data_IF_287736120427
#
_entry.id   IF_287736120427
#
_cell.length_a   1.000
_cell.length_b   1.000
_cell.length_c   1.000
_cell.angle_alpha   90.00
_cell.angle_beta   90.00
_cell.angle_gamma   90.00
#
_symmetry.space_group_name_H-M   'P 1'
#
loop_
_entity.id
_entity.type
_entity.pdbx_description
1 polymer ?
#
# COMPACT_ATOMS: atom_id res chain seq x y z
N UNK A 1 21.84 17.80 -8.94
CA UNK A 1 20.62 17.15 -8.11
C UNK A 1 20.70 17.72 -6.81
N UNK A 2 19.47 18.92 -6.72
CA UNK A 2 19.34 19.26 -5.28
C UNK A 2 19.69 18.79 -3.75
N UNK A 3 20.07 19.55 -3.02
CA UNK A 3 19.74 19.02 -1.90
C UNK A 3 18.39 19.41 -0.79
N UNK A 4 17.92 18.62 -0.13
CA UNK A 4 16.76 18.97 1.20
C UNK A 4 16.82 17.69 2.19
N UNK A 5 17.10 18.21 3.82
CA UNK A 5 16.95 17.62 4.51
C UNK A 5 15.67 17.38 5.31
N UNK A 6 15.71 15.70 5.80
CA UNK A 6 15.23 15.28 6.57
C UNK A 6 14.68 15.37 8.00
N UNK A 7 13.60 15.67 8.54
CA UNK A 7 13.71 16.00 9.95
C UNK A 7 13.11 14.94 10.54
N UNK A 8 12.42 13.96 9.95
CA UNK A 8 12.58 12.74 10.96
C UNK A 8 12.50 11.39 9.79
N UNK A 9 12.83 10.47 10.19
CA UNK A 9 13.54 9.15 9.40
C UNK A 9 12.07 8.05 9.12
N UNK A 10 11.56 8.04 10.56
CA UNK A 10 10.55 7.16 10.66
C UNK A 10 9.18 7.97 11.79
N UNK A 11 7.98 7.29 11.15
CA UNK A 11 6.91 7.67 11.66
C UNK A 11 5.85 6.45 11.77
N UNK A 12 6.07 5.85 13.07
CA UNK A 12 5.07 4.99 13.39
C UNK A 12 3.23 5.84 13.17
N UNK A 13 2.37 5.39 12.43
CA UNK A 13 0.50 5.41 12.17
C UNK A 13 0.25 5.39 13.54
N UNK A 14 -1.37 5.89 13.62
CA UNK A 14 -2.09 5.49 14.97
C UNK A 14 -3.25 4.15 14.56
N UNK A 15 -3.05 4.12 13.13
CA UNK A 15 -3.60 2.38 12.78
C UNK A 15 -2.88 1.92 11.27
N UNK A 16 -2.97 1.12 11.29
CA UNK A 16 -2.14 0.43 10.14
C UNK A 16 -2.84 1.06 8.36
N UNK A 17 -1.84 1.22 7.96
CA UNK A 17 -2.13 1.40 6.21
C UNK A 17 -2.69 0.28 5.93
N UNK A 18 -4.34 0.37 5.13
CA UNK A 18 -4.51 -0.81 4.75
C UNK A 18 -4.41 -1.11 3.36
N UNK A 19 -4.23 0.02 2.25
CA UNK A 19 -3.48 0.08 0.94
C UNK A 19 -2.32 -0.72 0.84
N UNK A 20 -0.86 0.13 1.42
CA UNK A 20 -0.24 -1.15 2.34
C UNK A 20 0.39 -1.28 3.61
N UNK A 21 -0.30 -2.52 3.68
CA UNK A 21 0.13 -2.92 5.25
C UNK A 21 0.96 -2.85 6.25
N UNK A 22 0.85 -1.60 6.64
CA UNK A 22 2.65 -1.19 7.45
C UNK A 22 1.66 -0.50 8.55
N UNK A 23 2.63 -0.71 9.63
CA UNK A 23 1.90 0.52 10.45
C UNK A 23 3.03 1.89 10.56
N UNK A 24 4.78 1.32 10.20
CA UNK A 24 5.66 2.54 10.15
C UNK A 24 5.62 2.80 8.78
N UNK A 25 5.90 4.39 8.69
CA UNK A 25 6.49 4.39 7.14
C UNK A 25 7.88 5.30 7.27
N UNK A 26 8.96 5.06 6.44
CA UNK A 26 10.17 5.42 6.40
C UNK A 26 9.57 6.72 5.39
N UNK A 27 10.76 7.71 5.75
CA UNK A 27 10.55 9.00 5.04
C UNK A 27 11.29 8.48 3.74
N UNK A 28 10.90 8.89 2.40
CA UNK A 28 11.09 8.68 1.03
C UNK A 28 12.90 9.40 1.02
N UNK A 29 13.72 8.75 0.06
CA UNK A 29 15.13 9.60 0.16
C UNK A 29 14.93 10.81 -1.21
N UNK A 30 14.28 11.10 -1.55
CA UNK A 30 13.95 11.91 -2.75
C UNK A 30 12.02 12.58 -2.74
N UNK A 31 12.19 14.21 -3.17
CA UNK A 31 11.68 14.74 -3.72
C UNK A 31 11.23 15.19 -5.08
N UNK A 32 10.56 15.02 -5.92
CA UNK A 32 10.19 15.06 -7.04
C UNK A 32 10.26 13.42 -7.78
N UNK A 33 10.44 13.06 -8.94
CA UNK A 33 10.22 11.85 -9.80
C UNK A 33 10.81 11.34 -10.77
N UNK A 34 12.34 11.26 -11.23
CA UNK A 34 12.82 11.05 -12.44
C UNK A 34 11.63 9.73 -13.33
N UNK A 35 10.91 9.00 -12.98
CA UNK A 35 10.26 8.50 -13.69
C UNK A 35 9.13 8.88 -14.69
N UNK A 36 9.03 10.47 -14.25
CA UNK A 36 8.05 11.03 -14.94
C UNK A 36 6.87 10.82 -15.26
N UNK A 37 6.55 9.81 -14.82
CA UNK A 37 4.57 9.53 -14.99
C UNK A 37 4.18 10.80 -15.44
N UNK A 38 3.25 10.11 -16.74
CA UNK A 38 2.66 11.68 -16.92
C UNK A 38 0.88 12.02 -16.19
N UNK A 39 0.85 10.72 -15.58
CA UNK A 39 -0.82 10.95 -14.50
C UNK A 39 -0.52 10.88 -13.26
N UNK A 40 0.90 10.97 -13.08
CA UNK A 40 1.20 11.08 -11.21
C UNK A 40 0.58 12.11 -10.19
N UNK A 41 0.23 11.81 -9.39
CA UNK A 41 0.01 12.51 -7.73
C UNK A 41 0.76 13.10 -7.79
N UNK A 42 1.82 12.99 -7.37
CA UNK A 42 3.28 13.70 -6.81
C UNK A 42 3.13 14.81 -7.50
N UNK A 43 2.44 15.27 -8.84
CA UNK A 43 2.82 16.35 -9.36
C UNK A 43 1.33 17.65 -8.98
N UNK A 44 0.80 16.61 -8.20
CA UNK A 44 -0.47 18.10 -7.62
C UNK A 44 0.53 18.63 -6.68
N UNK A 45 -0.24 20.33 -6.88
CA UNK A 45 0.74 21.52 -5.83
C UNK A 45 0.86 20.98 -4.66
N UNK A 46 -0.16 19.77 -3.99
CA UNK A 46 -0.20 19.79 -2.25
C UNK A 46 0.76 18.94 -2.29
N UNK A 47 1.64 18.42 -2.77
CA UNK A 47 3.04 18.02 -2.55
C UNK A 47 3.82 18.94 -2.30
N UNK A 48 3.88 20.24 -2.70
CA UNK A 48 4.57 21.29 -2.46
C UNK A 48 6.16 20.90 -3.33
N UNK A 49 6.11 20.02 -4.68
CA UNK A 49 7.02 20.42 -5.37
C UNK A 49 7.89 21.51 -6.31
N UNK A 50 8.35 22.32 -5.54
CA UNK A 50 9.09 23.43 -6.41
C UNK A 50 9.37 23.20 -7.76
N UNK A 51 9.08 24.27 -8.64
CA UNK A 51 9.98 23.50 -10.37
C UNK A 51 9.24 22.34 -10.91
N UNK A 52 10.32 22.02 -11.68
CA UNK A 52 9.62 20.30 -12.51
C UNK A 52 9.68 19.23 -11.64
N UNK A 53 9.04 18.51 -11.49
CA UNK A 53 8.56 17.20 -11.12
C UNK A 53 9.47 16.11 -11.15
N UNK A 54 9.66 16.00 -12.11
CA UNK A 54 10.77 15.18 -13.11
C UNK A 54 11.62 15.45 -13.15
N UNK A 55 12.23 16.98 -12.94
CA UNK A 55 13.84 17.72 -13.15
C UNK A 55 15.19 17.85 -11.93
N UNK A 56 13.86 18.61 -11.36
CA UNK A 56 13.96 19.25 -10.00
C UNK A 56 13.95 18.29 -8.86
N UNK A 57 14.53 16.33 -9.10
CA UNK A 57 14.76 15.93 -8.11
C UNK A 57 15.62 16.71 -7.16
N UNK A 58 14.84 15.96 -6.04
CA UNK A 58 15.97 16.63 -4.35
C UNK A 58 16.38 15.23 -3.57
N UNK A 59 17.63 15.27 -3.20
CA UNK A 59 17.61 14.33 -2.12
C UNK A 59 17.90 14.42 -0.76
N UNK A 60 17.45 13.25 0.36
CA UNK A 60 17.77 13.52 1.67
C UNK A 60 19.03 12.77 2.01
N UNK A 61 20.01 13.18 1.45
CA UNK A 61 21.53 12.54 2.02
C UNK A 61 21.38 12.27 3.57
N UNK A 62 20.80 13.81 4.23
CA UNK A 62 20.72 13.04 5.96
C UNK A 62 20.40 11.83 6.42
N UNK A 63 19.28 11.15 5.51
CA UNK A 63 18.24 10.42 6.05
C UNK A 63 18.81 9.31 6.91
N UNK A 64 19.66 8.42 5.75
CA UNK A 64 20.54 7.09 6.56
C UNK A 64 21.09 7.49 8.29
N UNK A 65 21.66 8.42 8.16
CA UNK A 65 22.32 8.76 9.52
C UNK A 65 20.61 9.16 10.86
N UNK A 66 20.10 9.89 10.23
CA UNK A 66 19.11 10.31 11.00
C UNK A 66 18.48 9.10 11.45
N UNK A 67 18.01 7.83 10.57
CA UNK A 67 17.09 7.07 10.77
C UNK A 67 18.14 5.88 11.54
N UNK A 68 19.66 5.75 11.27
CA UNK A 68 20.44 4.85 12.60
C UNK A 68 19.94 5.76 14.24
N UNK A 69 20.26 7.04 14.10
CA UNK A 69 19.84 7.38 15.46
C UNK A 69 18.53 7.60 16.13
N UNK A 70 17.36 7.49 15.32
CA UNK A 70 16.04 7.31 15.42
C UNK A 70 15.73 5.76 16.21
N UNK A 71 16.49 4.76 14.96
CA UNK A 71 15.95 3.61 15.27
C UNK A 71 17.00 2.97 17.06
N UNK A 72 18.46 4.16 17.11
CA UNK A 72 18.83 3.42 18.41
C UNK A 72 18.51 4.61 19.62
N UNK A 73 17.07 5.77 19.21
CA UNK A 73 16.65 5.70 20.54
C UNK A 73 15.09 5.05 20.55
N UNK A 74 15.13 3.84 19.94
CA UNK A 74 13.94 2.94 20.34
C UNK A 74 12.45 3.45 19.57
N UNK A 75 12.58 4.51 18.43
CA UNK A 75 11.59 4.41 17.74
C UNK A 75 11.14 3.29 17.02
N UNK A 76 11.24 2.52 16.70
CA UNK A 76 10.72 1.02 16.31
C UNK A 76 10.55 -0.11 17.34
N UNK A 77 11.01 0.38 18.08
CA UNK A 77 11.13 -0.48 19.39
C UNK A 77 9.88 -0.78 20.18
N UNK A 78 8.88 0.20 20.64
CA UNK A 78 7.35 0.00 20.91
C UNK A 78 6.52 -0.89 19.95
N UNK A 79 6.26 -1.12 19.07
CA UNK A 79 5.43 -1.59 18.64
C UNK A 79 5.88 -2.30 17.22
N UNK A 80 5.44 -3.60 17.11
CA UNK A 80 5.61 -4.18 16.15
C UNK A 80 4.48 -4.10 14.89
N UNK A 81 5.20 -3.96 13.35
CA UNK A 81 4.13 -4.12 12.24
C UNK A 81 5.25 -3.71 10.88
N UNK A 82 4.73 -4.12 10.38
CA UNK A 82 5.56 -3.83 9.17
C UNK A 82 6.03 -2.08 8.93
N UNK A 83 7.08 -1.75 8.00
CA UNK A 83 7.82 -0.62 7.77
C UNK A 83 7.36 -0.64 6.71
N UNK A 84 6.55 0.32 5.88
CA UNK A 84 6.61 0.81 4.36
C UNK A 84 7.77 1.75 3.53
N UNK A 85 8.86 1.58 2.79
CA UNK A 85 9.34 2.37 2.25
C UNK A 85 9.13 2.95 0.73
N UNK A 86 8.85 4.18 0.80
CA UNK A 86 8.20 4.72 0.08
C UNK A 86 6.73 5.88 0.20
N UNK A 87 6.27 6.56 -0.92
CA UNK A 87 5.02 7.18 -0.98
C UNK A 87 4.61 6.80 -2.51
N UNK A 88 3.01 7.18 -2.33
CA UNK A 88 2.55 7.32 -3.53
C UNK A 88 3.12 8.60 -4.03
N UNK A 89 3.60 9.60 -4.32
CA UNK A 89 4.07 10.67 -4.74
C UNK A 89 5.78 11.00 -4.88
N UNK A 90 6.41 9.84 -4.97
CA UNK A 90 7.89 9.77 -5.62
C UNK A 90 8.22 8.36 -5.42
N UNK A 91 9.01 7.75 -6.48
CA UNK A 91 9.66 6.48 -5.91
C UNK A 91 10.66 6.40 -5.18
N UNK A 92 11.30 5.18 -4.70
CA UNK A 92 12.39 5.07 -3.58
C UNK A 92 13.31 4.70 -5.25
N UNK A 93 13.27 3.74 -5.86
CA UNK A 93 13.68 3.46 -6.67
C UNK A 93 13.79 4.41 -8.16
N UNK A 94 13.37 5.47 -8.14
CA UNK A 94 13.65 6.43 -9.59
C UNK A 94 15.03 6.47 -9.94
N UNK A 95 15.20 6.99 -11.23
CA UNK A 95 16.57 6.58 -11.66
C UNK A 95 17.67 7.03 -11.01
N UNK A 96 17.22 8.57 -10.18
CA UNK A 96 18.49 9.08 -9.40
C UNK A 96 19.01 7.45 -8.22
N UNK A 97 18.42 6.63 -8.40
CA UNK A 97 18.78 5.86 -7.08
C UNK A 97 19.62 4.91 -7.63
N UNK A 98 19.81 4.88 -8.90
CA UNK A 98 21.26 3.88 -9.75
C UNK A 98 22.30 4.27 -9.04
N UNK A 99 22.35 5.92 -8.86
CA UNK A 99 23.79 6.21 -8.46
C UNK A 99 24.04 7.39 -6.86
N UNK A 100 22.79 7.69 -6.36
CA UNK A 100 22.79 7.91 -5.24
C UNK A 100 22.65 6.80 -4.02
N UNK A 101 22.17 6.08 -4.29
CA UNK A 101 22.22 4.64 -3.70
C UNK A 101 21.66 5.20 -2.05
N UNK A 102 20.63 6.06 -2.42
CA UNK A 102 20.22 6.63 -0.83
C UNK A 102 19.00 5.30 -0.14
N UNK A 103 18.63 4.74 -1.35
CA UNK A 103 17.37 3.49 -0.80
C UNK A 103 17.98 2.66 0.05
N UNK A 104 19.83 1.76 -1.05
CA UNK A 104 20.04 0.83 -0.46
C UNK A 104 20.82 1.17 1.20
N UNK A 105 21.26 2.96 1.36
CA UNK A 105 21.58 2.75 2.52
C UNK A 105 20.78 3.16 3.59
N UNK A 106 18.93 3.74 3.89
CA UNK A 106 17.88 3.46 3.92
C UNK A 106 17.58 1.84 4.30
N UNK A 107 17.90 0.96 3.90
CA UNK A 107 17.09 -0.55 3.70
C UNK A 107 18.75 -1.02 4.52
N UNK A 108 19.82 -0.63 4.80
CA UNK A 108 20.60 -1.20 5.56
C UNK A 108 20.58 -0.90 7.07
N UNK A 109 20.07 0.37 6.83
CA UNK A 109 19.39 0.83 8.75
C UNK A 109 17.85 0.46 8.90
N UNK A 110 17.23 -0.03 8.06
CA UNK A 110 15.80 -0.27 8.35
C UNK A 110 15.97 -2.26 8.60
N UNK A 111 17.27 -2.73 8.04
CA UNK A 111 16.93 -4.24 8.32
C UNK A 111 17.31 -4.30 9.80
N UNK A 112 18.18 -3.64 10.58
CA UNK A 112 18.53 -3.79 12.21
C UNK A 112 17.32 -3.52 12.65
N UNK A 113 16.02 -2.73 12.71
CA UNK A 113 14.64 -2.86 13.20
C UNK A 113 14.08 -4.80 13.36
N UNK A 114 14.60 -5.29 13.01
CA UNK A 114 13.23 -6.57 12.83
C UNK A 114 12.12 -6.55 12.67
N UNK A 115 11.46 -5.64 12.01
CA UNK A 115 10.51 -5.33 11.24
C UNK A 115 10.12 -5.91 10.02
N UNK A 116 9.10 -6.67 9.47
CA UNK A 116 8.56 -6.78 8.36
C UNK A 116 8.79 -5.44 7.21
N UNK A 117 9.07 -5.69 6.29
CA UNK A 117 9.68 -4.73 4.92
C UNK A 117 8.06 -4.80 4.21
N UNK A 118 7.99 -3.75 3.52
CA UNK A 118 6.99 -3.42 2.28
C UNK A 118 7.38 -2.13 1.16
N UNK A 119 7.53 -2.72 0.20
CA UNK A 119 8.05 -1.76 -0.97
C UNK A 119 6.90 -1.62 -2.03
N UNK A 120 6.41 -0.51 -2.63
CA UNK A 120 6.08 -0.39 -4.00
C UNK A 120 6.62 0.21 -4.84
N UNK A 121 6.92 -0.26 -5.84
CA UNK A 121 8.12 0.65 -7.26
C UNK A 121 7.80 0.18 -8.49
N UNK A 122 8.18 1.31 -9.47
CA UNK A 122 8.19 0.92 -10.89
C UNK A 122 9.13 0.20 -11.78
N UNK A 123 10.48 -0.05 -10.68
CA UNK A 123 11.40 0.03 -10.98
C UNK A 123 12.18 -1.17 -11.15
N UNK A 124 12.05 -1.88 -11.99
CA UNK A 124 13.36 -3.38 -11.32
C UNK A 124 14.69 -3.50 -10.70
N UNK A 125 15.11 -1.49 -10.47
CA UNK A 125 16.27 -1.83 -9.90
C UNK A 125 16.12 -2.50 -8.45
N UNK A 126 15.08 -2.66 -7.79
CA UNK A 126 14.93 -3.37 -6.82
C UNK A 126 15.21 -4.37 -6.31
N UNK A 127 15.66 -5.15 -7.65
CA UNK A 127 16.46 -6.77 -7.58
C UNK A 127 17.77 -6.46 -7.09
N UNK A 128 18.25 -4.91 -7.20
CA UNK A 128 19.95 -4.96 -6.64
C UNK A 128 19.61 -5.01 -5.43
N UNK A 129 18.93 -4.45 -4.58
CA UNK A 129 18.79 -5.06 -2.78
C UNK A 129 18.00 -5.91 -2.46
N UNK A 130 17.50 -6.50 -2.57
CA UNK A 130 17.45 -8.18 -2.38
C UNK A 130 17.68 -8.52 -1.51
N UNK A 131 19.55 -8.56 -1.54
CA UNK A 131 20.69 -8.68 -0.60
C UNK A 131 20.38 -8.31 0.92
N UNK A 132 19.91 -6.89 0.73
CA UNK A 132 19.53 -6.62 1.95
C UNK A 132 17.95 -6.64 2.43
N UNK A 133 17.05 -7.01 1.15
CA UNK A 133 15.66 -7.19 1.79
C UNK A 133 15.30 -8.73 2.26
N UNK A 134 16.06 -9.46 1.97
CA UNK A 134 16.49 -11.14 2.60
C UNK A 134 16.63 -10.64 4.39
N UNK A 135 17.44 -9.74 4.42
CA UNK A 135 17.64 -9.51 6.08
C UNK A 135 16.46 -9.65 7.05
N UNK A 136 15.69 -8.83 6.27
CA UNK A 136 14.16 -8.79 6.70
C UNK A 136 13.36 -9.90 7.23
N UNK A 137 12.68 -9.87 8.47
CA UNK A 137 11.95 -11.02 8.66
C UNK A 137 10.85 -11.78 7.93
N UNK A 138 10.53 -10.63 7.32
CA UNK A 138 9.17 -10.87 6.16
C UNK A 138 9.10 -9.73 5.15
N UNK A 139 9.22 -10.05 4.08
CA UNK A 139 8.80 -9.18 3.20
C UNK A 139 8.08 -8.93 1.93
N UNK A 140 7.31 -7.72 1.68
CA UNK A 140 6.64 -7.82 0.12
C UNK A 140 7.02 -6.77 -0.64
N UNK A 141 7.23 -7.09 -1.78
CA UNK A 141 7.74 -6.69 -2.70
C UNK A 141 7.01 -6.29 -4.12
N UNK A 142 6.46 -5.30 -4.05
CA UNK A 142 4.94 -5.04 -5.31
C UNK A 142 5.67 -4.23 -6.40
N UNK A 143 5.29 -4.53 -7.44
CA UNK A 143 5.49 -3.90 -9.08
C UNK A 143 3.80 -3.26 -9.38
N UNK A 144 4.69 -2.13 -9.37
CA UNK A 144 3.51 -1.29 -10.36
C UNK A 144 3.34 -1.47 -11.70
N UNK A 145 2.00 -1.84 -12.80
CA UNK A 145 2.28 -1.94 -13.99
C UNK A 145 0.86 -1.36 -14.33
N UNK A 146 0.93 -1.09 -15.42
CA UNK A 146 -0.29 -0.12 -16.66
C UNK A 146 -0.87 -0.28 -17.35
N UNK A 147 0.27 -1.31 -18.10
CA UNK A 147 0.17 -2.03 -19.45
C UNK A 147 1.38 -3.10 -19.48
N UNK A 148 0.65 -4.13 -20.50
CA UNK A 148 2.06 -4.72 -21.29
C UNK A 148 2.63 -4.31 -22.24
N UNK A 149 2.28 -3.43 -23.25
CA UNK A 149 2.45 -2.94 -24.94
C UNK A 149 3.57 -1.54 -23.65
N UNK A 150 5.09 -1.91 -24.12
CA UNK A 150 5.68 -1.43 -24.12
C UNK A 150 6.05 -0.33 -24.69
N UNK A 151 5.22 0.69 -25.92
CA UNK A 151 5.40 2.51 -25.99
C UNK A 151 4.51 2.59 -25.30
N UNK A 152 3.27 2.44 -25.24
CA UNK A 152 2.63 3.05 -23.94
C UNK A 152 3.24 3.04 -23.12
N UNK A 153 3.87 1.84 -22.21
CA UNK A 153 4.79 2.30 -20.92
C UNK A 153 5.33 3.44 -21.30
N UNK A 154 6.53 3.18 -22.22
CA UNK A 154 7.46 4.48 -22.52
C UNK A 154 6.19 5.42 -22.66
N UNK A 155 5.60 6.09 -22.92
CA UNK A 155 4.99 7.06 -23.28
C UNK A 155 4.16 7.65 -21.87
N UNK A 156 3.53 7.03 -21.17
CA UNK A 156 3.10 7.39 -19.68
C UNK A 156 4.22 6.93 -18.64
N UNK A 157 4.90 6.46 -19.01
CA UNK A 157 5.81 6.31 -17.30
C UNK A 157 7.18 6.36 -18.31
N UNK A 158 7.83 7.50 -18.31
CA UNK A 158 8.77 7.22 -18.94
C UNK A 158 10.70 6.94 -18.79
N UNK A 159 10.21 7.33 -17.52
CA UNK A 159 11.81 6.92 -16.96
C UNK A 159 11.35 5.54 -15.81
N UNK A 160 10.46 4.53 -16.25
CA UNK A 160 10.20 3.31 -15.04
C UNK A 160 10.55 2.27 -15.76
N UNK A 161 10.92 0.95 -15.49
CA UNK A 161 11.02 -0.47 -15.90
C UNK A 161 10.02 -0.40 -17.55
N UNK A 162 10.73 -1.19 -18.05
CA UNK A 162 10.07 -1.87 -19.18
C UNK A 162 9.17 -2.62 -17.89
N UNK A 163 7.62 -2.59 -18.67
CA UNK A 163 6.51 -4.05 -18.28
C UNK A 163 7.24 -5.98 -17.95
N UNK A 164 7.88 -5.88 -19.01
CA UNK A 164 8.31 -7.20 -18.92
C UNK A 164 9.77 -7.43 -17.91
N UNK A 165 10.43 -6.39 -17.59
CA UNK A 165 11.64 -5.98 -16.49
C UNK A 165 10.63 -6.49 -14.98
N UNK A 166 9.81 -5.43 -14.99
CA UNK A 166 8.95 -5.18 -14.11
C UNK A 166 7.70 -6.83 -13.36
N UNK A 167 7.63 -7.55 -14.55
CA UNK A 167 6.96 -8.59 -14.84
C UNK A 167 8.26 -9.98 -13.91
N UNK A 168 9.51 -9.74 -14.59
CA UNK A 168 10.83 -10.57 -13.81
C UNK A 168 11.08 -10.50 -12.79
N UNK A 169 11.19 -9.55 -12.62
CA UNK A 169 11.08 -8.60 -11.01
C UNK A 169 10.41 -9.76 -10.38
N UNK A 170 8.78 -9.22 -10.58
CA UNK A 170 8.36 -10.32 -9.45
C UNK A 170 8.12 -11.90 -9.39
N UNK A 171 8.74 -12.29 -10.60
CA UNK A 171 9.48 -13.70 -10.70
C UNK A 171 10.42 -13.53 -9.72
N UNK A 172 11.38 -13.13 -9.79
CA UNK A 172 12.75 -13.05 -8.70
C UNK A 172 12.56 -12.62 -7.54
N UNK A 173 11.47 -11.84 -6.65
CA UNK A 173 10.95 -11.83 -5.91
C UNK A 173 10.49 -12.59 -5.19
N UNK A 174 9.44 -13.36 -6.11
CA UNK A 174 9.25 -14.72 -5.56
C UNK A 174 10.33 -16.11 -5.52
N UNK A 175 11.23 -16.29 -6.46
CA UNK A 175 12.00 -17.29 -5.94
C UNK A 175 12.86 -17.03 -4.84
N UNK A 176 13.20 -15.53 -4.10
CA UNK A 176 13.98 -14.99 -3.44
C UNK A 176 13.16 -15.27 -1.62
N UNK A 177 11.86 -16.21 -2.10
CA UNK A 177 11.07 -16.31 -1.09
C UNK A 177 10.38 -14.91 -0.27
N UNK A 178 10.25 -13.84 -1.37
CA UNK A 178 9.70 -12.86 -0.12
C UNK A 178 8.11 -12.79 -1.01
N UNK A 179 7.51 -12.40 -0.60
CA UNK A 179 6.04 -12.28 -1.24
C UNK A 179 5.80 -10.88 -2.35
N UNK A 180 5.03 -11.48 -2.77
CA UNK A 180 5.17 -10.08 -4.17
C UNK A 180 3.62 -10.20 -4.75
N UNK A 181 3.18 -8.94 -5.65
CA UNK A 181 2.02 -8.81 -5.79
C UNK A 181 2.25 -7.81 -6.90
N UNK A 182 0.89 -7.36 -7.59
CA UNK A 182 1.50 -6.16 -9.12
C UNK A 182 -0.09 -5.77 -8.85
N UNK A 183 0.61 -4.33 -8.31
CA UNK A 183 -0.62 -3.11 -8.49
C UNK A 183 -0.52 -2.64 -9.58
N UNK A 184 -1.91 -3.09 -10.84
CA UNK A 184 -2.52 -2.65 -11.93
C UNK A 184 -2.81 -1.47 -11.86
N UNK A 185 -2.58 -0.30 -11.89
CA UNK A 185 -2.47 0.82 -11.72
C UNK A 185 -1.54 2.12 -12.13
N UNK A 186 -2.04 3.22 -12.61
CA UNK A 186 -3.26 3.86 -12.41
C UNK A 186 -4.09 2.61 -14.34
N UNK A 187 -5.39 2.19 -14.11
CA UNK A 187 -6.08 2.33 -15.38
C UNK A 187 -6.59 3.44 -15.55
N UNK A 188 -5.76 3.90 -16.66
CA UNK A 188 -6.70 4.97 -17.37
C UNK A 188 -7.53 4.61 -18.34
N UNK A 189 -8.55 5.57 -18.46
CA UNK A 189 -9.46 5.40 -19.18
C UNK A 189 -10.12 5.51 -21.03
N UNK A 190 -10.52 4.64 -21.14
CA UNK A 190 -10.01 4.07 -22.90
C UNK A 190 -8.65 3.78 -23.19
N UNK A 191 -7.69 3.96 -22.41
CA UNK A 191 -6.48 3.64 -22.68
C UNK A 191 -5.62 2.41 -22.35
N UNK A 192 -5.69 2.11 -20.98
CA UNK A 192 -5.32 0.95 -20.39
C UNK A 192 -6.64 0.22 -19.39
N UNK A 193 -7.56 0.73 -19.37
CA UNK A 193 -8.62 0.54 -18.53
C UNK A 193 -9.79 -0.80 -19.50
N UNK A 194 -9.38 -1.20 -20.10
CA UNK A 194 -10.00 -1.98 -21.37
C UNK A 194 -9.93 -3.66 -20.83
N UNK A 195 -11.32 -4.36 -20.86
CA UNK A 195 -11.55 -5.72 -20.20
C UNK A 195 -9.90 -6.20 -20.68
N UNK A 196 -9.93 -6.37 -21.81
CA UNK A 196 -8.65 -7.33 -22.15
C UNK A 196 -7.41 -7.26 -22.02
N UNK A 197 -7.20 -6.08 -21.42
CA UNK A 197 -5.78 -5.89 -21.86
C UNK A 197 -5.51 -5.53 -19.84
N UNK A 198 -6.49 -5.42 -19.58
CA UNK A 198 -6.90 -5.91 -17.89
C UNK A 198 -6.51 -7.29 -17.59
N UNK A 199 -7.14 -8.24 -18.37
CA UNK A 199 -6.92 -9.31 -17.92
C UNK A 199 -5.72 -9.94 -18.81
N UNK A 200 -5.48 -9.80 -19.30
CA UNK A 200 -3.85 -9.91 -20.51
C UNK A 200 -2.53 -9.83 -19.21
N UNK A 201 -2.86 -8.61 -18.44
CA UNK A 201 -1.74 -7.77 -17.77
C UNK A 201 -2.02 -8.95 -15.92
N UNK A 202 -3.02 -9.10 -15.86
CA UNK A 202 -3.49 -9.72 -14.23
C UNK A 202 -2.62 -11.16 -14.66
N UNK A 203 -2.87 -12.02 -16.28
CA UNK A 203 -2.65 -12.86 -16.48
C UNK A 203 -0.98 -13.25 -16.38
N UNK A 204 -0.48 -12.02 -16.95
CA UNK A 204 1.04 -12.34 -17.15
C UNK A 204 1.55 -11.64 -15.60
N UNK A 205 0.98 -11.41 -14.61
CA UNK A 205 0.97 -11.15 -13.05
C UNK A 205 1.35 -12.06 -12.55
N UNK A 206 0.57 -13.37 -12.94
CA UNK A 206 -0.06 -14.07 -12.27
C UNK A 206 0.71 -15.57 -12.69
N UNK A 207 1.48 -15.31 -13.69
CA UNK A 207 2.30 -16.10 -14.63
C UNK A 207 3.60 -15.78 -14.14
N UNK A 208 3.95 -14.24 -13.81
CA UNK A 208 4.75 -14.29 -13.02
C UNK A 208 5.00 -14.63 -11.57
N UNK A 209 3.80 -14.99 -10.46
CA UNK A 209 3.99 -15.64 -9.45
C UNK A 209 3.44 -14.48 -8.26
N UNK A 210 2.58 -13.36 -9.32
CA UNK A 210 1.77 -12.46 -7.71
C UNK A 210 0.61 -12.96 -7.33
N UNK A 211 0.97 -12.66 -5.95
CA UNK A 211 -0.16 -13.45 -4.88
C UNK A 211 -1.42 -12.65 -4.87
N UNK A 212 -1.41 -11.95 -5.63
CA UNK A 212 -2.85 -10.49 -6.19
C UNK A 212 -2.52 -9.97 -6.76
N UNK A 213 -3.74 -9.42 -7.65
CA UNK A 213 -3.41 -8.14 -8.80
C UNK A 213 -4.61 -7.06 -7.94
N UNK A 214 -3.86 -6.11 -7.94
CA UNK A 214 -4.49 -4.32 -7.14
C UNK A 214 -5.02 -3.67 -8.49
N UNK A 215 -6.25 -3.87 -9.19
CA UNK A 215 -7.25 -2.99 -10.10
C UNK A 215 -7.41 -1.31 -9.58
N UNK A 216 -6.49 -0.23 -10.12
CA UNK A 216 -6.98 0.79 -9.56
C UNK A 216 -7.08 1.67 -10.77
N UNK A 217 -8.03 2.67 -10.08
CA UNK A 217 -8.62 3.72 -11.37
C UNK A 217 -7.63 4.69 -11.05
N UNK A 218 -7.87 5.96 -12.69
CA UNK A 218 -6.42 6.76 -12.34
C UNK A 218 -7.85 7.79 -11.55
N UNK A 219 -6.77 8.47 -10.53
CA UNK A 219 -7.19 9.78 -10.25
C UNK A 219 -6.38 11.21 -10.92
N UNK A 220 -7.24 12.32 -11.27
CA UNK A 220 -6.73 13.23 -11.91
C UNK A 220 -7.07 14.62 -11.12
N UNK A 221 -6.03 15.17 -10.08
CA UNK A 221 -6.76 15.97 -9.10
C UNK A 221 -6.47 17.34 -9.96
N UNK A 222 -7.57 18.21 -9.33
CA UNK A 222 -7.02 19.85 -10.30
C UNK A 222 -5.62 20.33 -10.24
N UNK A 223 -5.59 21.01 -11.49
CA UNK A 223 -4.12 21.54 -11.57
C UNK A 223 -2.90 21.01 -12.11
N UNK A 224 -2.16 21.00 -11.95
CA UNK A 224 -0.79 20.52 -12.50
C UNK A 224 -0.92 19.25 -12.68
N UNK A 225 -1.13 17.81 -11.98
CA UNK A 225 -1.29 16.78 -12.38
C UNK A 225 -2.10 16.49 -13.75
N UNK A 226 -3.65 17.19 -13.58
CA UNK A 226 -4.40 16.67 -14.45
C UNK A 226 -3.67 17.87 -15.73
N UNK A 227 -3.73 18.63 -15.89
CA UNK A 227 -3.16 19.64 -17.11
C UNK A 227 -1.84 18.52 -17.82
N UNK A 228 -1.22 18.07 -16.95
CA UNK A 228 -0.44 16.74 -17.79
C UNK A 228 -0.84 15.93 -18.08
N UNK A 229 -1.69 15.59 -17.64
CA UNK A 229 -2.32 14.35 -18.46
C UNK A 229 -2.86 14.55 -19.30
N UNK A 230 -3.73 15.32 -18.93
CA UNK A 230 -4.98 15.92 -20.16
C UNK A 230 -4.07 16.38 -21.53
N UNK A 231 -3.06 17.41 -21.25
CA UNK A 231 -2.44 17.75 -22.07
C UNK A 231 -2.00 16.53 -23.13
N UNK A 232 -1.19 15.36 -22.60
CA UNK A 232 -1.12 13.90 -23.10
C UNK A 232 -2.02 13.41 -24.12
N UNK A 233 -3.26 13.41 -23.63
CA UNK A 233 -4.66 12.77 -24.13
C UNK A 233 -5.04 13.25 -25.08
N UNK A 234 -4.45 15.49 -25.35
CA UNK A 234 -5.00 15.54 -26.63
C UNK A 234 -4.24 15.85 -27.68
N UNK A 235 -2.69 15.12 -27.45
CA UNK A 235 -1.71 15.09 -28.15
C UNK A 235 -1.56 13.69 -28.65
N UNK A 236 -1.98 12.64 -27.83
CA UNK A 236 -1.61 11.17 -28.19
C UNK A 236 -2.78 10.59 -28.31
N UNK A 237 -4.07 10.78 -27.90
CA UNK A 237 -5.13 10.40 -28.14
C UNK A 237 -5.96 10.96 -27.79
N UNK A 238 -6.46 12.04 -29.30
CA UNK A 238 -7.24 12.84 -29.45
C UNK A 238 -8.73 12.73 -29.21
N UNK A 239 -8.93 11.36 -29.99
CA UNK A 239 -10.16 10.51 -29.76
C UNK A 239 -10.53 10.51 -28.20
N UNK A 240 -9.99 10.60 -27.02
CA UNK A 240 -10.94 9.73 -25.93
C UNK A 240 -10.76 11.78 -25.46
N UNK A 241 -10.35 12.70 -25.75
CA UNK A 241 -10.20 14.18 -25.69
C UNK A 241 -12.02 14.30 -24.71
N UNK A 242 -12.93 13.91 -25.21
CA UNK A 242 -14.51 14.60 -24.80
C UNK A 242 -14.60 13.02 -23.52
N UNK A 243 -14.03 12.01 -23.57
CA UNK A 243 -14.59 10.67 -22.52
C UNK A 243 -13.58 11.80 -21.28
N UNK A 244 -12.06 12.13 -21.04
CA UNK A 244 -11.76 12.88 -19.98
C UNK A 244 -12.61 13.98 -19.57
N UNK A 245 -12.97 14.48 -20.37
CA UNK A 245 -14.13 15.74 -20.48
C UNK A 245 -15.14 15.31 -19.51
N UNK A 246 -15.85 14.44 -19.98
CA UNK A 246 -17.06 13.64 -19.30
C UNK A 246 -16.53 13.28 -18.02
N UNK A 247 -15.93 12.12 -18.19
CA UNK A 247 -15.22 11.38 -16.52
C UNK A 247 -14.61 12.31 -15.55
N UNK A 248 -13.72 13.52 -15.96
CA UNK A 248 -12.98 14.12 -15.06
C UNK A 248 -13.15 15.50 -14.93
N UNK A 249 -14.40 15.79 -15.91
CA UNK A 249 -15.09 17.18 -15.91
C UNK A 249 -15.16 17.99 -14.78
N UNK A 250 -15.94 17.16 -13.08
CA UNK A 250 -16.05 17.93 -12.32
C UNK A 250 -14.72 18.41 -11.32
N UNK A 251 -14.65 19.69 -10.92
CA UNK A 251 -13.25 20.15 -10.18
C UNK A 251 -12.82 19.25 -8.77
N UNK A 252 -13.01 17.95 -8.50
CA UNK A 252 -13.07 17.52 -7.11
C UNK A 252 -11.80 17.38 -6.33
N UNK A 253 -11.46 17.84 -5.67
CA UNK A 253 -10.29 17.92 -5.06
C UNK A 253 -9.68 16.07 -5.12
N UNK A 254 -10.65 15.22 -4.72
CA UNK A 254 -9.56 13.87 -4.94
C UNK A 254 -9.58 14.08 -5.71
N UNK A 255 -9.73 13.78 -7.13
CA UNK A 255 -9.33 13.62 -8.60
C UNK A 255 -10.23 12.50 -9.17
N UNK A 256 -10.79 11.58 -8.20
CA UNK A 256 -11.41 10.82 -8.69
C UNK A 256 -12.59 11.01 -9.95
N UNK A 257 -12.58 9.94 -10.67
CA UNK A 257 -13.71 9.63 -11.48
C UNK A 257 -15.30 9.59 -11.48
N UNK A 258 -15.59 9.84 -12.48
CA UNK A 258 -17.25 9.43 -12.15
C UNK A 258 -17.29 8.56 -11.58
N UNK A 259 -18.47 7.88 -10.70
CA UNK A 259 -19.02 7.02 -10.73
C UNK A 259 -19.25 5.98 -11.46
N UNK A 260 -20.13 6.55 -11.86
CA UNK A 260 -20.93 5.63 -13.23
C UNK A 260 -19.56 5.01 -13.97
N UNK A 261 -18.77 5.97 -14.48
CA UNK A 261 -17.58 5.23 -15.33
C UNK A 261 -16.73 4.06 -14.47
N UNK A 262 -16.17 4.66 -13.30
CA UNK A 262 -15.38 3.84 -12.33
C UNK A 262 -16.42 2.32 -12.00
N UNK A 263 -17.69 2.33 -11.27
CA UNK A 263 -17.90 1.13 -10.74
C UNK A 263 -17.94 -0.12 -11.92
N UNK A 264 -18.58 0.52 -13.11
CA UNK A 264 -18.33 -0.96 -14.11
C UNK A 264 -17.23 -1.70 -14.13
N UNK A 265 -15.92 -0.75 -14.43
CA UNK A 265 -14.83 -1.66 -14.63
C UNK A 265 -14.33 -2.20 -13.51
N UNK A 266 -14.34 -1.31 -12.21
CA UNK A 266 -13.89 -2.24 -11.08
C UNK A 266 -14.70 -3.59 -10.73
N UNK A 267 -16.38 -3.55 -11.48
CA UNK A 267 -16.67 -5.04 -10.70
C UNK A 267 -16.35 -5.54 -12.15
N UNK A 268 -15.86 -5.70 -13.26
CA UNK A 268 -15.43 -6.44 -14.31
C UNK A 268 -14.31 -6.77 -13.66
N UNK A 269 -13.00 -5.97 -13.74
CA UNK A 269 -11.64 -6.35 -13.24
C UNK A 269 -12.07 -7.40 -11.74
N UNK A 270 -13.02 -6.98 -10.98
CA UNK A 270 -12.87 -7.75 -9.78
C UNK A 270 -13.35 -9.13 -9.46
N UNK A 271 -14.35 -8.99 -10.54
CA UNK A 271 -15.40 -10.90 -11.41
C UNK A 271 -14.56 -11.56 -11.82
N UNK A 272 -13.10 -10.87 -12.65
CA UNK A 272 -12.76 -11.81 -13.55
C UNK A 272 -11.26 -12.42 -12.56
N UNK A 273 -11.34 -11.47 -11.56
CA UNK A 273 -9.99 -11.88 -10.03
C UNK A 273 -10.91 -13.25 -9.40
N UNK A 274 -12.27 -12.67 -8.85
CA UNK A 274 -12.65 -13.74 -8.35
C UNK A 274 -12.98 -14.88 -8.51
N UNK A 275 -12.93 -15.13 -10.02
CA UNK A 275 -13.53 -16.31 -10.89
C UNK A 275 -11.95 -16.74 -10.76
N UNK A 276 -10.88 -16.49 -10.61
CA UNK A 276 -9.91 -17.07 -11.10
C UNK A 276 -9.14 -17.38 -9.35
N UNK A 277 -10.01 -17.37 -8.17
CA UNK A 277 -9.41 -17.64 -6.89
C UNK A 277 -8.21 -16.20 -6.01
N UNK A 278 -8.19 -15.37 -6.89
CA UNK A 278 -7.50 -14.34 -6.89
C UNK A 278 -7.61 -13.06 -6.14
N UNK A 279 -6.69 -12.62 -5.27
CA UNK A 279 -7.27 -11.38 -4.81
C UNK A 279 -7.14 -10.44 -5.44
N UNK A 280 -7.97 -9.47 -5.14
CA UNK A 280 -8.11 -7.87 -5.57
C UNK A 280 -6.87 -7.12 -5.04
N UNK A 281 -7.12 -7.45 -3.63
CA UNK A 281 -6.07 -6.44 -2.21
C UNK A 281 -5.51 -7.44 -1.55
N UNK A 282 -4.52 -6.30 -1.48
CA UNK A 282 -3.19 -7.94 -0.14
C UNK A 282 -3.79 -8.59 0.32
N UNK A 283 -3.85 -9.64 0.31
CA UNK A 283 -4.50 -11.39 0.99
C UNK A 283 -4.37 -10.76 2.61
N UNK A 284 -5.51 -11.64 3.41
CA UNK A 284 -5.34 -12.02 4.46
C UNK A 284 -3.70 -12.52 4.93
N UNK A 285 -3.67 -13.76 4.11
CA UNK A 285 -2.74 -14.50 4.46
C UNK A 285 -0.85 -13.95 4.47
N UNK A 286 -0.99 -12.85 3.52
CA UNK A 286 0.22 -11.96 3.62
C UNK A 286 0.12 -11.37 4.47
N UNK A 287 -0.38 -9.85 4.88
CA UNK A 287 -0.17 -9.21 6.08
C UNK A 287 -0.74 -9.50 7.29
N UNK A 288 -1.68 -10.98 7.62
CA UNK A 288 -1.32 -11.12 9.35
C UNK A 288 -0.06 -11.54 10.02
N UNK A 289 0.79 -11.52 8.81
CA UNK A 289 2.43 -11.99 9.06
C UNK A 289 3.32 -11.03 9.33
N UNK A 290 2.32 -9.72 9.08
CA UNK A 290 3.22 -8.23 8.82
C UNK A 290 2.86 -7.64 10.07
N UNK A 291 1.41 -7.80 10.81
CA UNK A 291 1.32 -6.73 11.23
C UNK A 291 0.54 -7.46 12.42
N UNK A 292 0.71 -6.57 14.30
CA UNK A 292 0.07 -6.98 15.09
C UNK A 292 -1.40 -7.94 15.15
N UNK A 293 -1.84 -8.70 15.94
CA UNK A 293 -3.36 -9.05 15.73
C UNK A 293 -4.10 -8.23 15.53
N UNK A 294 -4.23 -6.98 16.91
CA UNK A 294 -4.89 -5.74 16.34
C UNK A 294 -5.15 -4.89 15.53
N UNK A 295 -3.65 -4.84 14.95
CA UNK A 295 -3.80 -4.33 13.36
C UNK A 295 -3.76 -5.18 12.26
N UNK A 296 -4.05 -6.27 12.21
CA UNK A 296 -4.31 -7.12 11.08
C UNK A 296 -6.12 -6.88 11.11
N UNK A 297 -6.46 -7.17 12.25
CA UNK A 297 -8.34 -7.29 12.12
C UNK A 297 -8.31 -5.68 11.66
N UNK A 298 -7.74 -4.46 12.10
CA UNK A 298 -8.28 -3.38 11.77
C UNK A 298 -7.88 -3.57 10.02
N UNK A 299 -7.29 -3.91 9.65
CA UNK A 299 -6.94 -3.70 8.20
C UNK A 299 -8.31 -5.01 7.43
N UNK A 300 -8.07 -6.32 8.00
CA UNK A 300 -9.15 -7.29 7.41
C UNK A 300 -10.62 -6.53 7.69
N UNK A 301 -11.32 -5.60 8.23
CA UNK A 301 -12.26 -5.06 8.34
C UNK A 301 -12.34 -4.01 7.14
N UNK A 302 -11.25 -3.24 6.94
CA UNK A 302 -11.04 -2.43 6.27
C UNK A 302 -11.42 -2.73 4.37
N UNK A 303 -10.31 -4.14 4.36
CA UNK A 303 -10.82 -4.68 3.64
C UNK A 303 -12.24 -5.57 3.05
N UNK A 304 -12.65 -6.03 4.00
CA UNK A 304 -13.68 -6.25 3.98
C UNK A 304 -15.06 -5.38 3.21
N UNK A 305 -14.73 -4.68 4.20
CA UNK A 305 -15.95 -3.24 4.29
C UNK A 305 -16.14 -2.66 1.94
N UNK A 306 -14.58 -2.47 1.73
CA UNK A 306 -14.22 -2.59 -0.02
C UNK A 306 -14.93 -3.97 -0.76
N UNK A 307 -14.98 -5.08 0.21
CA UNK A 307 -15.02 -6.48 -0.72
C UNK A 307 -16.63 -6.34 -1.10
N UNK A 308 -17.08 -6.01 0.41
CA UNK A 308 -18.34 -6.17 0.33
C UNK A 308 -19.34 -5.17 -0.30
N UNK A 309 -18.75 -3.81 -0.19
CA UNK A 309 -19.27 -3.23 -1.11
C UNK A 309 -19.02 -3.05 -3.13
N UNK A 310 -18.05 -3.70 -3.44
CA UNK A 310 -18.05 -4.37 -4.84
C UNK A 310 -18.71 -5.45 -4.90
N UNK A 311 -19.50 -5.62 -4.08
CA UNK A 311 -20.30 -7.13 -4.41
C UNK A 311 -21.60 -6.94 -3.94
N UNK A 312 -22.32 -5.31 -3.75
CA UNK A 312 -23.64 -4.54 -3.15
C UNK A 312 -23.89 -5.13 -2.21
N UNK A 313 -23.14 -5.67 -1.32
CA UNK A 313 -23.36 -6.35 -0.11
C UNK A 313 -23.42 -5.01 0.79
N UNK A 314 -24.53 -4.74 1.68
CA UNK A 314 -25.12 -3.45 2.92
C UNK A 314 -23.22 -3.16 3.89
N UNK A 315 -23.42 -2.14 3.76
CA UNK A 315 -21.69 -2.63 4.36
C UNK A 315 -21.58 -1.16 5.59
N UNK A 316 -23.12 -1.05 5.87
CA UNK A 316 -23.55 -0.20 6.79
C UNK A 316 -23.08 -0.64 8.13
N UNK A 317 -23.41 -1.44 8.39
CA UNK A 317 -23.23 -1.92 9.77
C UNK A 317 -21.61 -2.25 9.95
N UNK A 318 -21.52 -2.89 8.99
CA UNK A 318 -19.74 -3.60 9.03
C UNK A 318 -18.85 -1.54 9.25
N UNK A 319 -19.08 -1.05 8.82
CA UNK A 319 -18.63 0.53 8.22
C UNK A 319 -18.92 1.31 10.11
N UNK A 320 -20.06 1.23 10.74
CA UNK A 320 -20.12 1.58 12.33
C UNK A 320 -19.35 0.56 12.98
N UNK A 321 -19.15 -0.79 12.65
CA UNK A 321 -18.45 -1.55 13.82
C UNK A 321 -16.90 -1.25 13.43
N UNK A 322 -16.33 -1.39 11.61
CA UNK A 322 -15.22 -0.54 11.97
C UNK A 322 -14.48 0.54 12.28
N UNK A 323 -14.89 1.88 12.34
CA UNK A 323 -15.46 3.34 13.16
C UNK A 323 -15.24 3.05 14.58
N UNK A 324 -16.08 2.43 15.38
CA UNK A 324 -15.97 2.00 16.56
C UNK A 324 -14.52 1.08 17.28
N UNK A 325 -14.63 0.15 16.41
CA UNK A 325 -12.62 -0.69 16.21
C UNK A 325 -11.89 0.43 16.51
N UNK A 326 -11.41 1.06 15.15
CA UNK A 326 -10.41 1.98 14.78
C UNK A 326 -10.11 3.15 16.32
N UNK A 327 -11.14 3.70 16.89
CA UNK A 327 -11.29 4.46 17.64
C UNK A 327 -10.87 3.66 19.23
N UNK A 328 -11.57 2.63 19.21
CA UNK A 328 -11.20 1.99 20.32
C UNK A 328 -9.43 1.72 20.49
N UNK A 329 -8.68 0.83 19.01
CA UNK A 329 -7.21 0.55 18.81
C UNK A 329 -6.24 1.79 19.04
N UNK A 330 -7.03 2.76 18.46
CA UNK A 330 -6.28 4.41 18.81
C UNK A 330 -6.15 4.87 20.15
N UNK A 331 -7.20 4.66 20.81
CA UNK A 331 -7.67 5.01 22.17
C UNK A 331 -6.49 4.44 23.25
N UNK A 332 -6.66 3.10 23.06
CA UNK A 332 -5.83 2.31 23.76
C UNK A 332 -4.28 2.43 23.23
N UNK A 333 -3.89 2.37 22.08
CA UNK A 333 -2.30 2.96 21.88
C UNK A 333 -1.80 4.38 22.36
N UNK A 334 -2.95 5.37 22.72
CA UNK A 334 -2.29 6.32 22.85
C UNK A 334 -2.73 6.44 24.58
N UNK A 335 -3.34 5.58 25.61
CA UNK A 335 -2.95 5.35 26.40
C UNK A 335 -1.91 4.96 27.09
N UNK A 336 -1.85 3.83 26.40
CA UNK A 336 -0.23 2.74 26.48
C UNK A 336 0.63 3.60 26.24
N UNK A 337 0.92 4.84 25.19
CA UNK A 337 2.20 5.29 25.14
C UNK A 337 2.33 6.49 25.84
N UNK A 338 1.17 7.15 26.80
CA UNK A 338 1.75 8.00 27.37
C UNK A 338 1.39 7.39 28.94
N UNK A 339 1.00 6.28 29.35
CA UNK A 339 1.34 5.28 30.41
C UNK A 339 2.85 4.87 30.67
N UNK A 340 3.55 5.11 29.45
CA UNK A 340 4.82 4.62 29.90
C UNK A 340 4.54 3.11 30.22
N UNK A 341 4.45 2.26 29.49
CA UNK A 341 4.01 0.71 29.88
C UNK A 341 5.61 0.51 30.75
N UNK A 342 5.74 0.44 31.58
CA UNK A 342 7.11 -0.43 32.03
C UNK A 342 7.21 -1.97 31.68
N UNK A 343 8.49 -2.12 30.46
CA UNK A 343 8.55 -3.38 29.99
C UNK A 343 9.75 -3.94 30.33
N UNK A 344 10.60 -5.28 30.33
CA UNK A 344 11.64 -5.60 30.24
C UNK A 344 12.64 -5.06 29.46
N UNK A 345 13.62 -4.33 29.37
CA UNK A 345 14.57 -3.73 28.56
C UNK A 345 14.80 -5.22 27.33
N UNK A 346 14.32 -5.89 27.27
CA UNK A 346 14.78 -7.38 26.38
C UNK A 346 13.36 -7.52 25.70
N UNK A 347 12.27 -6.65 25.81
CA UNK A 347 11.10 -6.87 25.22
C UNK A 347 11.31 -5.86 24.01
N UNK A 348 11.21 -6.42 22.35
CA UNK A 348 11.60 -5.39 21.69
C UNK A 348 10.27 -4.84 20.48
N UNK A 349 8.92 -5.30 21.13
CA UNK A 349 7.40 -5.13 21.04
C UNK A 349 7.16 -4.82 22.79
N UNK A 350 6.77 -3.97 23.40
CA UNK A 350 6.44 -4.25 24.31
C UNK A 350 4.75 -3.54 24.16
N UNK A 351 4.66 -2.39 23.58
CA UNK A 351 3.14 -2.00 23.58
C UNK A 351 2.02 -2.81 22.29
N UNK A 352 2.70 -4.04 21.19
CA UNK A 352 2.41 -4.70 20.73
C UNK A 352 2.01 -5.54 21.73
N UNK A 353 2.75 -6.50 22.27
CA UNK A 353 2.06 -7.16 23.53
C UNK A 353 0.79 -7.03 24.39
N UNK A 354 1.21 -5.90 24.90
CA UNK A 354 0.06 -5.70 25.82
C UNK A 354 -1.69 -5.12 24.73
N UNK A 355 -1.20 -4.10 23.99
CA UNK A 355 -2.81 -4.44 23.03
C UNK A 355 -3.07 -5.85 22.14
N UNK A 356 -1.96 -6.69 22.13
CA UNK A 356 -2.76 -8.34 21.90
C UNK A 356 -3.43 -8.68 22.61
N UNK A 357 -2.63 -8.79 24.40
CA UNK A 357 -3.22 -9.32 25.69
C UNK A 357 -4.49 -8.83 25.76
N UNK A 358 -4.67 -7.26 25.14
CA UNK A 358 -6.26 -6.84 25.59
C UNK A 358 -7.16 -6.40 24.68
N UNK A 359 -6.80 -7.06 23.54
CA UNK A 359 -7.86 -7.63 22.61
C UNK A 359 -7.91 -9.54 22.67
N UNK A 360 -7.21 -9.97 23.66
CA UNK A 360 -7.35 -11.52 23.80
C UNK A 360 -8.15 -11.38 25.13
N UNK A 361 -8.40 -10.57 25.85
CA UNK A 361 -8.92 -10.46 27.31
C UNK A 361 -10.43 -9.96 26.43
N UNK A 362 -10.72 -8.64 25.50
CA UNK A 362 -11.69 -8.62 24.13
C UNK A 362 -12.87 -9.57 24.09
N UNK A 363 -12.21 -10.38 23.60
CA UNK A 363 -12.26 -11.41 22.51
C UNK A 363 -13.04 -13.23 23.72
N UNK A 364 -12.03 -12.91 24.68
CA UNK A 364 -12.63 -13.72 26.05
C UNK A 364 -13.52 -13.49 26.96
N UNK A 365 -13.75 -12.24 26.74
CA UNK A 365 -14.65 -10.92 28.21
C UNK A 365 -16.06 -10.94 27.64
N UNK A 366 -17.08 -11.10 28.86
CA UNK A 366 -18.46 -10.60 28.60
C UNK A 366 -18.80 -9.24 29.63
N UNK A 367 -19.09 -8.08 28.75
CA UNK A 367 -19.58 -7.11 29.33
C UNK A 367 -18.56 -6.28 28.48
N UNK A 368 -18.57 -4.66 28.77
CA UNK A 368 -18.28 -3.76 28.25
C UNK A 368 -16.82 -3.60 27.43
N UNK A 369 -15.90 -4.20 27.79
CA UNK A 369 -14.57 -4.63 27.26
C UNK A 369 -14.75 -5.71 26.16
N UNK A 370 -15.49 -6.62 26.11
CA UNK A 370 -15.67 -7.41 24.82
C UNK A 370 -15.60 -7.29 23.76
N UNK A 371 -15.14 -7.78 22.73
CA UNK A 371 -15.34 -8.03 21.14
C UNK A 371 -16.60 -7.09 20.67
N UNK A 372 -17.72 -7.74 21.07
CA UNK A 372 -19.36 -7.84 20.65
C UNK A 372 -19.43 -6.26 21.51
N UNK A 373 -18.56 -5.49 22.47
CA UNK A 373 -19.19 -4.48 23.00
C UNK A 373 -18.28 -3.39 22.07
N UNK A 374 -16.86 -3.51 21.65
CA UNK A 374 -16.35 -2.84 20.72
C UNK A 374 -16.83 -2.49 19.50
N UNK A 375 -17.38 -3.83 18.93
CA UNK A 375 -18.03 -3.69 17.58
C UNK A 375 -19.17 -3.15 17.31
N UNK A 376 -19.91 -3.57 18.82
CA UNK A 376 -21.35 -3.35 18.69
C UNK A 376 -22.26 -4.77 17.50
N UNK A 377 -21.86 -5.28 17.46
CA UNK A 377 -22.17 -6.78 16.29
C UNK A 377 -21.92 -7.94 16.58
N UNK A 378 -22.34 -8.30 17.27
CA UNK A 378 -22.38 -10.15 17.49
C UNK A 378 -21.73 -10.93 16.47
N UNK A 379 -22.28 -10.97 15.16
CA UNK A 379 -21.47 -11.71 13.96
C UNK A 379 -20.26 -10.99 13.64
N UNK A 380 -20.08 -10.13 13.84
CA UNK A 380 -18.79 -9.30 13.62
C UNK A 380 -18.01 -9.78 14.42
N UNK A 381 -17.94 -9.83 15.94
CA UNK A 381 -17.48 -9.93 17.07
C UNK A 381 -17.24 -11.88 16.95
N UNK A 382 -17.98 -12.70 16.75
CA UNK A 382 -17.60 -14.42 16.15
C UNK A 382 -16.63 -14.21 15.52
N UNK A 383 -17.06 -13.26 13.95
CA UNK A 383 -15.72 -13.09 13.48
C UNK A 383 -14.81 -12.83 13.37
N UNK A 384 -14.23 -11.96 14.12
CA UNK A 384 -13.37 -11.39 14.98
C UNK A 384 -12.46 -12.29 15.98
N UNK A 385 -13.41 -12.86 16.19
CA UNK A 385 -13.01 -14.27 17.87
C UNK A 385 -11.89 -15.59 16.49
N UNK A 386 -12.65 -15.75 15.75
CA UNK A 386 -11.70 -16.69 14.82
C UNK A 386 -10.37 -15.86 14.60
N UNK A 387 -10.75 -14.94 14.06
CA UNK A 387 -9.34 -14.22 13.57
C UNK A 387 -8.10 -14.12 14.03
N UNK A 388 -8.66 -13.68 15.20
CA UNK A 388 -7.87 -12.95 16.67
C UNK A 388 -7.16 -14.54 17.46
N UNK A 389 -8.02 -15.15 18.04
CA UNK A 389 -8.07 -16.58 19.00
C UNK A 389 -7.68 -17.61 17.65
N UNK A 390 -8.27 -17.49 17.05
CA UNK A 390 -8.10 -19.11 16.21
C UNK A 390 -7.57 -19.34 15.24
N UNK A 391 -6.50 -17.83 14.83
CA UNK A 391 -5.60 -17.28 13.90
C UNK A 391 -6.53 -18.00 12.46
N UNK A 392 -7.82 -18.12 12.16
CA UNK A 392 -7.87 -18.21 10.92
C UNK A 392 -8.02 -17.47 9.78
N UNK A 393 -7.69 -17.88 8.68
CA UNK A 393 -7.14 -16.64 7.40
C UNK A 393 -8.51 -16.77 6.71
N UNK A 394 -8.86 -15.16 6.38
CA UNK A 394 -10.06 -15.34 5.24
C UNK A 394 -9.45 -15.07 4.18
N UNK A 395 -10.52 -15.84 3.43
CA UNK A 395 -10.12 -15.59 1.82
C UNK A 395 -11.19 -14.40 0.95
N UNK A 396 -10.83 -13.87 0.03
CA UNK A 396 -11.13 -12.51 -0.41
C UNK A 396 -12.07 -12.95 -0.95
N UNK A 397 -11.30 -14.04 -2.20
CA UNK A 397 -12.43 -14.75 -3.26
C UNK A 397 -13.83 -15.51 -3.05
N UNK A 398 -13.19 -16.34 -1.88
CA UNK A 398 -14.74 -16.69 -1.64
C UNK A 398 -15.40 -16.25 -0.54
N UNK A 399 -15.37 -15.17 -0.05
CA UNK A 399 -15.68 -14.54 1.67
C UNK A 399 -15.41 -15.38 2.78
N UNK A 400 -14.76 -16.12 2.61
CA UNK A 400 -15.08 -17.45 4.05
C UNK A 400 -13.42 -17.56 4.71
N UNK A 401 -13.52 -18.42 5.44
CA UNK A 401 -12.31 -18.83 6.04
C UNK A 401 -11.96 -20.05 5.46
N UNK A 402 -10.78 -20.04 5.09
CA UNK A 402 -9.63 -20.89 4.80
C UNK A 402 -9.54 -22.03 5.79
N UNK A 403 -9.85 -23.40 6.03
CA UNK A 403 -9.83 -24.44 6.59
C UNK A 403 -8.05 -24.42 6.43
N UNK A 404 -7.06 -24.28 7.64
CA UNK A 404 -5.82 -24.80 7.73
C UNK A 404 -5.88 -26.24 8.15
#
# INVERSE_FOLDING_TARGET
MNEIEARRALAAAPLADAFLPSLYRATAPYRGCGHGCRYCDGRAERYYVDGDFERDVAARRNLPALLRAEIGRGVARREWGAVCLGSGVTDVYQPAEETERLTRAILAELAETGLPFVVLTKNALVRRDFDLISRFPRALVMLTLTTLDPDLARLLEPGASPPADRLACVRAARDAGFRAGVMAMPLCPGITDGAESFHALAEAALDAGAEFVYPGGLTLRPGRQKDCFVSLVRESFPNLAPLYAEVYGEERPSGMPRMDYAAPRDRECGSWLDARGTSRLVPHSIYRDFLSAPDSLFVLLCHMATLYAARGIDTRPLSAALTRYADWLKGERSALRRSRVKTAPSDPFPLTRVLAERLADAAGSTGPRSLESILGNERLARFARSVVAEGAVFDYASLGFVIQ
#
